data_IF_982225087387
#
_entry.id   IF_982225087387
#
_cell.length_a   1.000
_cell.length_b   1.000
_cell.length_c   1.000
_cell.angle_alpha   90.00
_cell.angle_beta   90.00
_cell.angle_gamma   90.00
#
_symmetry.space_group_name_H-M   'P 1'
#
loop_
_entity.id
_entity.type
_entity.pdbx_description
1 polymer ?
#
# COMPACT_ATOMS: atom_id res chain seq x y z
N UNK A 1 3.06 17.74 1.32
CA UNK A 1 3.04 16.62 0.77
C UNK A 1 1.55 15.76 0.63
N UNK A 2 1.28 15.75 -0.59
CA UNK A 2 0.17 14.74 -0.95
C UNK A 2 0.04 13.58 -1.13
N UNK A 3 1.35 13.14 -0.50
CA UNK A 3 1.40 11.25 -0.62
C UNK A 3 0.05 10.16 0.54
N UNK A 4 -0.58 9.64 -0.21
CA UNK A 4 -1.41 9.05 0.73
C UNK A 4 -0.77 7.46 1.15
N UNK A 5 -0.82 6.57 2.28
CA UNK A 5 -0.40 5.54 1.89
C UNK A 5 -1.59 4.52 2.04
N UNK A 6 -1.62 3.57 1.19
CA UNK A 6 -2.95 2.62 0.57
C UNK A 6 -2.48 1.13 1.77
N UNK A 7 -3.03 0.59 2.44
CA UNK A 7 -2.93 -0.50 3.35
C UNK A 7 -3.00 -1.86 1.37
N UNK A 8 -1.93 -2.61 1.14
CA UNK A 8 -2.17 -3.44 0.60
C UNK A 8 -2.33 -5.19 1.22
N UNK A 9 -2.95 -6.26 0.74
CA UNK A 9 -2.93 -7.74 1.03
C UNK A 9 -2.70 -8.16 0.29
N UNK A 10 -2.19 -8.86 0.27
CA UNK A 10 -1.27 -9.82 -1.00
C UNK A 10 -1.44 -11.28 -0.04
N UNK A 11 -1.97 -12.75 -0.73
CA UNK A 11 -2.14 -13.78 -0.24
C UNK A 11 -0.86 -14.55 -1.18
N UNK A 12 0.08 -15.00 -0.65
CA UNK A 12 1.15 -15.72 -1.59
C UNK A 12 0.69 -16.97 -1.56
N UNK A 13 1.00 -17.88 -2.45
CA UNK A 13 0.88 -18.86 -2.37
C UNK A 13 2.28 -19.87 -2.64
N UNK A 14 3.11 -20.22 -1.36
CA UNK A 14 4.31 -21.30 -1.67
C UNK A 14 4.41 -21.75 -3.34
N UNK A 15 3.36 -22.34 -3.71
CA UNK A 15 3.52 -23.58 -4.45
C UNK A 15 3.47 -22.90 -6.06
N UNK A 16 3.43 -21.49 -6.23
CA UNK A 16 2.86 -20.58 -7.68
C UNK A 16 3.62 -20.00 -7.62
N UNK A 17 3.98 -19.93 -9.05
CA UNK A 17 5.43 -19.22 -9.47
C UNK A 17 5.69 -18.22 -9.41
N UNK A 18 6.90 -17.20 -9.78
CA UNK A 18 6.78 -15.45 -9.59
C UNK A 18 5.59 -15.13 -10.66
N UNK A 19 5.46 -15.90 -12.05
CA UNK A 19 4.80 -14.97 -12.78
C UNK A 19 3.18 -15.16 -12.42
N UNK A 20 2.83 -16.43 -11.46
CA UNK A 20 1.49 -16.35 -10.83
C UNK A 20 0.82 -15.26 -9.85
N UNK A 21 2.19 -14.91 -8.93
CA UNK A 21 1.99 -14.37 -7.82
C UNK A 21 1.97 -12.56 -8.42
N UNK A 22 2.94 -12.62 -9.98
CA UNK A 22 2.94 -10.98 -10.42
C UNK A 22 1.53 -10.45 -10.94
N UNK A 23 1.10 -11.71 -11.88
CA UNK A 23 -0.74 -11.25 -12.63
C UNK A 23 -1.62 -11.55 -11.16
N UNK A 24 -1.52 -11.96 -9.87
CA UNK A 24 -2.40 -12.34 -9.19
C UNK A 24 -2.30 -10.40 -8.45
N UNK A 25 -1.07 -10.38 -8.07
CA UNK A 25 -0.56 -8.72 -7.43
C UNK A 25 -1.33 -7.81 -8.59
N UNK A 26 -0.93 -7.95 -9.88
CA UNK A 26 -1.76 -6.82 -11.19
C UNK A 26 -3.31 -7.00 -10.15
N UNK A 27 -3.66 -8.29 -10.91
CA UNK A 27 -5.15 -8.29 -10.22
C UNK A 27 -5.95 -7.52 -8.91
N UNK A 28 -5.40 -7.81 -7.65
CA UNK A 28 -5.85 -6.89 -6.60
C UNK A 28 -5.35 -5.93 -6.05
N UNK A 29 -4.19 -5.37 -6.89
CA UNK A 29 -3.43 -4.31 -6.26
C UNK A 29 -3.82 -3.14 -7.36
N UNK A 30 -4.30 -3.31 -8.59
CA UNK A 30 -4.94 -2.34 -9.40
C UNK A 30 -6.07 -1.68 -8.90
N UNK A 31 -7.41 -2.62 -8.54
CA UNK A 31 -8.76 -2.02 -7.84
C UNK A 31 -8.47 -1.59 -6.53
N UNK A 32 -7.69 -1.66 -5.76
CA UNK A 32 -6.80 -1.35 -4.28
C UNK A 32 -6.65 0.57 -4.56
N UNK A 33 -5.70 0.92 -5.73
CA UNK A 33 -5.25 2.07 -6.24
C UNK A 33 -6.76 3.05 -6.24
N UNK A 34 -7.74 2.19 -7.07
CA UNK A 34 -9.08 3.09 -6.90
C UNK A 34 -9.45 3.68 -5.87
N UNK A 35 -9.11 3.65 -4.61
CA UNK A 35 -9.76 4.14 -3.42
C UNK A 35 -8.61 4.89 -2.70
N UNK A 36 -7.55 5.11 -3.64
CA UNK A 36 -6.41 5.75 -2.85
C UNK A 36 -6.73 7.32 -2.61
N UNK A 37 -7.70 8.04 -2.69
CA UNK A 37 -8.23 9.34 -2.03
C UNK A 37 -8.66 8.77 -0.41
N UNK A 38 -8.61 7.94 -0.17
CA UNK A 38 -9.25 7.47 1.31
C UNK A 38 -7.71 7.71 2.20
N UNK A 39 -7.93 8.58 3.03
CA UNK A 39 -6.59 8.93 4.08
C UNK A 39 -6.52 7.61 4.74
N UNK A 40 -4.93 7.17 5.16
CA UNK A 40 -4.83 5.99 5.87
C UNK A 40 -5.49 6.22 7.32
N UNK A 41 -5.52 7.08 7.93
CA UNK A 41 -5.89 7.08 9.21
C UNK A 41 -7.85 6.90 9.51
N UNK A 42 -8.07 7.16 8.14
CA UNK A 42 -9.82 6.91 8.23
C UNK A 42 -10.03 5.58 8.13
N UNK A 43 -8.93 4.46 6.90
CA UNK A 43 -9.16 3.38 6.94
C UNK A 43 -8.73 2.63 8.32
N UNK A 44 -7.42 3.24 9.09
CA UNK A 44 -7.34 2.55 10.23
C UNK A 44 -8.59 2.62 11.19
N UNK A 45 -9.21 3.89 11.45
CA UNK A 45 -10.61 3.99 12.29
C UNK A 45 -11.73 3.03 12.10
N UNK A 46 -11.96 2.97 10.64
CA UNK A 46 -12.94 1.82 10.20
C UNK A 46 -12.86 0.34 10.70
N UNK A 47 -11.13 0.04 10.54
CA UNK A 47 -11.39 -1.26 10.32
C UNK A 47 -11.12 -1.83 12.52
N UNK A 48 -10.37 -0.68 13.28
CA UNK A 48 -11.16 -0.67 14.60
C UNK A 48 -12.10 -0.85 14.99
N UNK A 49 -13.17 0.36 14.60
CA UNK A 49 -14.65 0.03 14.87
C UNK A 49 -15.41 -0.67 14.37
N UNK A 50 -15.19 -2.43 13.68
CA UNK A 50 -15.60 -3.07 12.55
C UNK A 50 -15.12 -3.92 13.67
N UNK A 51 -13.68 -3.89 14.25
CA UNK A 51 -13.18 -5.42 14.94
C UNK A 51 -13.87 -5.60 16.04
N UNK A 52 -14.23 -4.59 16.85
CA UNK A 52 -14.46 -3.81 18.34
C UNK A 52 -12.82 -3.55 18.82
N UNK A 53 -11.68 -3.73 18.18
CA UNK A 53 -10.48 -3.47 18.91
C UNK A 53 -10.21 -1.76 18.96
N UNK A 54 -10.39 -1.65 20.19
CA UNK A 54 -9.53 -0.24 21.04
C UNK A 54 -8.75 -0.04 19.93
N UNK A 55 -8.20 1.13 19.57
CA UNK A 55 -7.19 1.73 19.11
C UNK A 55 -6.27 1.94 19.99
N UNK A 56 -4.99 1.15 20.28
CA UNK A 56 -4.25 1.07 21.26
C UNK A 56 -3.61 2.91 20.45
N UNK A 57 -4.47 4.24 20.82
CA UNK A 57 -3.99 5.59 20.67
C UNK A 57 -2.80 5.31 21.34
N UNK A 58 -1.15 4.42 21.96
CA UNK A 58 -0.02 4.85 22.47
C UNK A 58 0.71 4.72 22.26
N UNK A 59 1.04 3.60 20.95
CA UNK A 59 2.29 2.60 20.81
C UNK A 59 2.48 2.98 19.51
N UNK A 60 3.29 4.61 19.01
CA UNK A 60 4.04 4.92 18.08
C UNK A 60 4.32 4.06 16.77
N UNK A 61 4.38 2.35 17.42
CA UNK A 61 5.35 1.58 16.57
C UNK A 61 4.59 0.57 15.95
N UNK A 62 2.75 0.61 15.75
CA UNK A 62 2.76 -0.43 15.24
C UNK A 62 1.16 -0.28 14.66
N UNK A 63 1.38 0.27 13.03
CA UNK A 63 -0.07 0.14 12.53
C UNK A 63 -0.92 -1.04 12.52
N UNK A 64 -1.91 -1.21 12.68
CA UNK A 64 -2.97 -2.13 12.76
C UNK A 64 -2.75 -3.44 11.23
N UNK A 65 -2.05 -2.93 10.31
CA UNK A 65 -2.28 -3.31 8.93
C UNK A 65 -1.42 -4.25 8.61
N UNK A 66 -0.08 -3.36 8.90
CA UNK A 66 1.32 -3.52 7.71
C UNK A 66 2.65 -2.77 9.15
N UNK A 67 3.66 -3.80 8.76
CA UNK A 67 4.80 -3.14 9.51
C UNK A 67 6.08 -3.19 8.31
N UNK A 68 5.64 -3.22 6.94
CA UNK A 68 6.14 -2.79 5.81
C UNK A 68 5.93 -1.97 5.07
N UNK A 69 6.78 -1.02 4.33
CA UNK A 69 6.08 -0.33 3.25
C UNK A 69 7.16 -0.69 1.81
N UNK A 70 6.19 -0.27 0.89
CA UNK A 70 6.74 -0.65 -0.38
C UNK A 70 6.50 0.75 -1.30
N UNK A 71 7.08 1.23 -1.79
CA UNK A 71 7.37 3.20 -2.59
C UNK A 71 8.08 3.06 -4.01
N UNK A 72 7.02 3.14 -4.96
CA UNK A 72 7.72 3.09 -6.54
C UNK A 72 7.37 4.42 -6.74
N UNK A 73 8.64 5.01 -7.34
CA UNK A 73 8.38 6.27 -7.69
C UNK A 73 9.57 6.04 -9.44
N UNK A 74 8.82 6.65 -10.31
CA UNK A 74 9.69 6.69 -12.00
C UNK A 74 9.93 7.94 -11.75
N UNK A 75 11.23 8.32 -11.27
CA UNK A 75 11.85 9.75 -12.16
C UNK A 75 11.98 9.86 -13.32
N UNK A 76 11.40 10.68 -13.97
CA UNK A 76 12.09 10.97 -15.50
C UNK A 76 13.17 11.57 -15.28
N UNK A 77 13.79 10.46 -16.53
CA UNK A 77 15.33 10.80 -16.87
C UNK A 77 15.33 12.27 -17.38
N UNK A 78 15.67 13.39 -16.55
CA UNK A 78 16.00 14.56 -17.43
C UNK A 78 16.66 14.36 -18.49
N UNK A 79 16.52 14.55 -19.68
CA UNK A 79 17.43 14.67 -20.59
C UNK A 79 17.82 16.17 -21.53
N UNK A 80 17.86 16.84 -20.34
CA UNK A 80 17.68 18.52 -20.74
C UNK A 80 18.97 18.71 -20.47
N UNK A 81 20.32 17.87 -20.51
CA UNK A 81 21.77 18.11 -20.89
C UNK A 81 21.87 17.58 -21.88
N UNK A 82 21.40 17.03 -22.94
CA UNK A 82 21.73 16.36 -24.29
C UNK A 82 21.90 17.80 -25.51
N UNK A 83 21.24 18.56 -25.25
CA UNK A 83 21.23 19.88 -26.15
C UNK A 83 22.33 20.83 -26.34
N UNK A 84 23.69 20.37 -26.62
CA UNK A 84 24.57 20.87 -26.91
C UNK A 84 25.98 20.63 -27.89
#
# INVERSE_FOLDING_TARGET
MLINTVPYRLKINPRATFNDIMIKMQETCLPVLNYSYLPLQGIIKMHCDSTKMVPKQQQQQQLPFFQTTFTYENYGTDNSVNDN
#
